data_IF_292547094263
#
_entry.id   IF_292547094263
#
_cell.length_a   1.000
_cell.length_b   1.000
_cell.length_c   1.000
_cell.angle_alpha   90.00
_cell.angle_beta   90.00
_cell.angle_gamma   90.00
#
_symmetry.space_group_name_H-M   'P 1'
#
loop_
_entity.id
_entity.type
_entity.pdbx_description
1 polymer ?
#
# COMPACT_ATOMS: atom_id res chain seq x y z
N UNK A 1 21.14 -4.31 -0.25
CA UNK A 1 19.98 -3.96 0.15
C UNK A 1 19.47 -4.82 -0.91
N UNK A 2 17.89 -6.32 -0.42
CA UNK A 2 17.24 -6.92 -0.82
C UNK A 2 16.48 -6.30 -1.84
N UNK A 3 16.14 -5.28 -1.96
CA UNK A 3 15.10 -4.69 -2.96
C UNK A 3 16.16 -3.77 -3.91
N UNK A 4 17.89 -3.89 -3.68
CA UNK A 4 18.50 -3.10 -4.73
C UNK A 4 19.51 -4.78 -5.22
N UNK A 5 19.52 -5.67 -4.76
CA UNK A 5 19.88 -6.60 -5.77
C UNK A 5 19.30 -6.79 -6.95
N UNK A 6 20.63 -6.49 -8.10
CA UNK A 6 20.02 -6.35 -9.56
C UNK A 6 20.29 -7.04 -10.35
N UNK A 7 20.17 -8.91 -9.82
CA UNK A 7 20.41 -9.99 -10.55
C UNK A 7 19.02 -11.05 -10.30
N UNK A 8 18.69 -11.56 -11.13
CA UNK A 8 17.07 -12.24 -11.35
C UNK A 8 15.88 -11.63 -11.43
N UNK A 9 15.26 -11.34 -12.57
CA UNK A 9 13.89 -11.25 -12.78
C UNK A 9 12.90 -10.07 -12.22
N UNK A 10 11.70 -10.62 -12.82
CA UNK A 10 10.85 -9.47 -12.57
C UNK A 10 10.27 -10.02 -10.90
N UNK A 11 10.24 -9.77 -9.82
CA UNK A 11 10.50 -9.67 -8.49
C UNK A 11 8.77 -9.48 -8.22
N UNK A 12 8.23 -10.57 -7.56
CA UNK A 12 6.68 -10.03 -6.31
C UNK A 12 7.04 -9.95 -4.95
N UNK A 13 7.30 -8.58 -4.69
CA UNK A 13 7.53 -8.33 -3.12
C UNK A 13 6.06 -7.78 -2.69
N UNK A 14 5.94 -8.60 -1.47
CA UNK A 14 4.80 -8.01 -0.47
C UNK A 14 5.08 -7.28 0.64
N UNK A 15 5.08 -5.62 0.87
CA UNK A 15 5.36 -4.90 1.94
C UNK A 15 4.26 -4.89 2.69
N UNK A 16 4.54 -5.05 4.14
CA UNK A 16 3.55 -4.08 5.09
C UNK A 16 4.25 -3.33 6.00
N UNK A 17 3.17 -2.32 6.26
CA UNK A 17 4.24 -0.94 6.67
C UNK A 17 2.58 -0.89 7.28
N UNK A 18 3.03 0.52 8.29
CA UNK A 18 1.73 1.06 8.59
C UNK A 18 2.38 2.75 8.55
N UNK A 19 3.40 3.02 7.90
CA UNK A 19 3.62 4.11 7.08
C UNK A 19 3.24 4.21 6.26
N UNK A 20 1.63 5.14 5.36
CA UNK A 20 0.81 5.64 4.17
C UNK A 20 2.12 5.83 3.13
N UNK A 21 2.95 6.57 3.65
CA UNK A 21 3.60 7.23 2.68
C UNK A 21 4.72 6.31 1.87
N UNK A 22 5.32 5.63 2.62
CA UNK A 22 6.29 4.32 2.75
C UNK A 22 5.55 3.38 1.55
N UNK A 23 4.57 2.92 1.73
CA UNK A 23 3.46 1.97 1.20
C UNK A 23 3.56 2.67 -0.30
N UNK A 24 3.21 3.64 -0.27
CA UNK A 24 2.65 4.64 -1.63
C UNK A 24 4.00 4.91 -2.30
N UNK A 25 5.12 4.85 -1.75
CA UNK A 25 6.13 5.44 -2.20
C UNK A 25 6.47 3.97 -2.92
N UNK A 26 6.67 2.84 -2.65
CA UNK A 26 7.41 1.53 -2.82
C UNK A 26 6.35 0.37 -3.28
N UNK A 27 5.04 0.84 -3.73
CA UNK A 27 4.29 0.10 -3.88
C UNK A 27 3.62 0.04 -5.62
N UNK A 28 3.41 -0.82 -5.91
CA UNK A 28 2.16 -0.57 -7.40
C UNK A 28 1.18 -1.22 -7.31
N UNK A 29 0.19 -1.77 -6.23
CA UNK A 29 -0.79 -1.95 -5.69
C UNK A 29 -0.71 -1.93 -4.21
N UNK A 30 -1.76 -1.36 -3.59
CA UNK A 30 -1.98 -0.99 -2.77
C UNK A 30 -3.05 -2.13 -1.66
N UNK A 31 -3.41 -2.37 -0.23
CA UNK A 31 -4.88 -3.01 0.15
C UNK A 31 -4.73 -2.78 1.48
N UNK A 32 -5.62 -2.11 2.06
CA UNK A 32 -5.78 -1.90 3.32
C UNK A 32 -6.62 -2.95 4.27
N UNK A 33 -5.58 -3.63 5.05
CA UNK A 33 -5.93 -4.91 6.07
C UNK A 33 -5.97 -4.08 8.07
N UNK A 34 -7.69 -4.53 7.78
CA UNK A 34 -8.45 -4.05 9.40
C UNK A 34 -9.01 -5.06 10.03
N UNK A 35 -8.87 -5.30 11.19
CA UNK A 35 -9.53 -6.16 11.92
C UNK A 35 -9.38 -7.72 11.09
N UNK A 36 -7.66 -7.90 10.81
CA UNK A 36 -8.02 -9.73 9.73
C UNK A 36 -8.52 -9.58 8.56
N UNK A 37 -9.25 -8.39 7.89
CA UNK A 37 -9.87 -8.91 6.31
C UNK A 37 -9.48 -7.51 5.32
N UNK A 38 -9.32 -7.39 4.41
CA UNK A 38 -9.06 -6.95 3.46
C UNK A 38 -9.87 -6.17 3.01
N UNK A 39 -10.14 -4.51 3.42
CA UNK A 39 -11.35 -3.71 3.50
C UNK A 39 -11.20 -2.75 2.32
N UNK A 40 -9.95 -2.44 1.71
CA UNK A 40 -9.38 -2.14 0.25
C UNK A 40 -8.52 -1.78 -0.45
N UNK A 41 -8.62 -1.98 -1.46
CA UNK A 41 -7.39 -2.39 -2.43
C UNK A 41 -7.71 -1.06 -3.81
N UNK A 42 -6.01 -1.18 -4.43
CA UNK A 42 -6.37 0.10 -5.41
C UNK A 42 -4.80 -0.48 -6.18
N UNK A 43 -4.58 0.12 -7.78
CA UNK A 43 -3.54 -0.39 -8.15
C UNK A 43 -2.76 1.22 -8.11
N UNK A 44 -1.52 1.25 -8.40
CA UNK A 44 -0.71 2.10 -8.18
C UNK A 44 -1.07 3.56 -9.70
N UNK A 45 -1.63 2.88 -10.83
CA UNK A 45 -2.76 4.28 -11.65
C UNK A 45 -3.49 4.61 -10.63
N UNK A 46 -4.64 3.98 -10.54
CA UNK A 46 -5.61 5.15 -9.58
C UNK A 46 -5.30 5.63 -8.23
N UNK A 47 -4.08 5.14 -7.94
CA UNK A 47 -4.02 5.90 -6.37
C UNK A 47 -3.17 7.65 -7.07
N UNK A 48 -2.95 7.47 -8.21
CA UNK A 48 -2.63 9.63 -8.41
C UNK A 48 -3.17 10.32 -8.29
N UNK A 49 -4.54 10.22 -7.97
CA UNK A 49 -5.45 11.34 -7.52
C UNK A 49 -6.15 11.04 -6.79
N UNK A 50 -6.17 9.90 -6.30
CA UNK A 50 -6.36 9.53 -4.19
C UNK A 50 -6.30 10.30 -3.42
N UNK A 51 -6.94 11.02 -2.61
CA UNK A 51 -6.43 11.15 -1.15
C UNK A 51 -6.40 9.86 -0.32
N UNK A 52 -5.27 9.00 -0.38
CA UNK A 52 -5.48 8.23 0.30
C UNK A 52 -5.26 7.79 1.92
N UNK A 53 -4.94 9.41 2.29
CA UNK A 53 -5.07 9.50 4.17
C UNK A 53 -7.06 9.32 4.57
N UNK A 54 -7.86 10.04 3.63
CA UNK A 54 -8.85 10.10 3.99
C UNK A 54 -9.86 8.37 3.55
N UNK A 55 -8.98 8.21 2.72
CA UNK A 55 -9.48 6.62 2.20
C UNK A 55 -9.29 5.84 3.10
N UNK A 56 -7.79 5.63 4.08
CA UNK A 56 -7.14 4.69 4.87
C UNK A 56 -8.53 4.86 6.31
N UNK A 57 -8.53 5.99 6.42
CA UNK A 57 -9.30 7.06 7.90
C UNK A 57 -10.97 6.29 7.58
N UNK A 58 -11.87 6.01 6.83
CA UNK A 58 -12.53 5.75 6.01
C UNK A 58 -12.67 4.23 6.31
N UNK A 59 -11.76 3.25 6.05
CA UNK A 59 -12.26 2.13 6.44
C UNK A 59 -11.42 1.32 7.64
N UNK A 60 -10.57 2.63 8.11
CA UNK A 60 -10.20 1.85 10.03
C UNK A 60 -10.62 2.80 10.84
N UNK A 61 -11.48 3.53 10.70
CA UNK A 61 -12.17 4.50 11.70
C UNK A 61 -11.22 5.43 12.55
N UNK A 62 -9.93 4.86 12.32
CA UNK A 62 -8.28 6.07 13.20
C UNK A 62 -8.75 7.68 12.82
N UNK A 63 -9.96 8.27 12.36
CA UNK A 63 -9.86 9.38 11.89
C UNK A 63 -10.99 10.20 12.94
N UNK A 64 -11.02 9.57 14.41
CA UNK A 64 -11.61 10.75 15.53
C UNK A 64 -10.42 11.07 16.62
#
# INVERSE_FOLDING_TARGET
DVLSDNDYGSRTVVITTHNLERGLKLGDRIAIVHKGKIVYRVSGQELAGLDFREIYDRYTGTGR
#
